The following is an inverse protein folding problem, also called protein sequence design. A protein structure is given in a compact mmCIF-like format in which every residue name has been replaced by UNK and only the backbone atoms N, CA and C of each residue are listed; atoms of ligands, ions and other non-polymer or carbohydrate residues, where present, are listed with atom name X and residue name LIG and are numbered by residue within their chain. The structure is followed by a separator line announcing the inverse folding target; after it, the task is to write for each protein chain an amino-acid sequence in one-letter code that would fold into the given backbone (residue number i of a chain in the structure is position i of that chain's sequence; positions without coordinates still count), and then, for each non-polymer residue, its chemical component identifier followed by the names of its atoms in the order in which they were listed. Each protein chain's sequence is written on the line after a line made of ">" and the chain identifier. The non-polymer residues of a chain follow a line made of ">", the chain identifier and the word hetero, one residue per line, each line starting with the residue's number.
data_IF_312339858557
#
_entry.id   IF_312339858557
#
_cell.length_a   1.000
_cell.length_b   1.000
_cell.length_c   1.000
_cell.angle_alpha   90.00
_cell.angle_beta   90.00
_cell.angle_gamma   90.00
#
_symmetry.space_group_name_H-M   'P 1'
#
loop_
_entity.id
_entity.type
_entity.pdbx_description
1 polymer ?
#
# COMPACT_ATOMS: atom_id res chain seq x y z
N UNK A 1 4.83 11.24 10.00
CA UNK A 1 4.40 11.13 8.67
C UNK A 1 5.84 10.04 8.28
N UNK A 2 5.52 8.61 8.30
CA UNK A 2 6.49 8.02 7.37
C UNK A 2 6.59 8.20 6.17
N UNK A 3 7.93 8.67 5.35
CA UNK A 3 7.91 8.52 3.93
C UNK A 3 7.32 7.56 3.21
N UNK A 4 6.72 8.02 1.76
CA UNK A 4 6.31 6.94 0.71
C UNK A 4 7.42 6.09 0.34
N UNK A 5 7.18 4.76 0.33
CA UNK A 5 8.21 3.96 -0.54
C UNK A 5 7.55 3.22 -2.38
N UNK A 6 8.41 3.18 -2.89
CA UNK A 6 7.90 2.06 -3.76
C UNK A 6 8.27 0.75 -4.05
N UNK A 7 7.58 0.11 -4.67
CA UNK A 7 7.93 -1.28 -4.79
C UNK A 7 7.90 -1.52 -6.52
N UNK A 8 8.85 -2.60 -7.13
CA UNK A 8 9.02 -2.55 -8.02
C UNK A 8 9.28 -3.96 -8.81
N UNK A 9 8.90 -4.68 -9.77
CA UNK A 9 9.23 -5.99 -10.34
C UNK A 9 10.41 -6.00 -10.97
N UNK A 10 11.16 -6.60 -10.53
CA UNK A 10 12.43 -6.62 -11.33
C UNK A 10 12.25 -7.28 -12.47
N UNK A 11 11.66 -8.29 -12.75
CA UNK A 11 11.96 -9.05 -13.86
C UNK A 11 10.66 -9.22 -14.62
N UNK A 12 10.04 -8.90 -14.39
CA UNK A 12 8.73 -9.32 -15.00
C UNK A 12 7.38 -7.80 -14.78
N UNK A 13 6.26 -7.94 -14.76
CA UNK A 13 5.15 -6.69 -14.67
C UNK A 13 4.71 -7.05 -13.65
N UNK A 14 3.60 -6.61 -12.85
CA UNK A 14 3.09 -6.99 -11.59
C UNK A 14 1.53 -7.32 -13.12
N UNK A 15 0.65 -8.45 -12.22
CA UNK A 15 -0.44 -8.68 -12.90
C UNK A 15 -1.43 -7.90 -12.07
N UNK A 16 -1.85 -6.26 -12.25
CA UNK A 16 -2.33 -6.09 -11.77
C UNK A 16 -4.14 -6.45 -11.03
N UNK A 17 -4.84 -7.66 -12.18
CA UNK A 17 -5.80 -7.97 -11.43
C UNK A 17 -5.40 -8.82 -10.79
N UNK A 18 -4.34 -9.45 -10.78
CA UNK A 18 -4.31 -10.68 -9.70
C UNK A 18 -4.48 -9.96 -8.21
N UNK A 19 -3.35 -8.84 -8.30
CA UNK A 19 -3.13 -8.01 -7.19
C UNK A 19 -4.82 -7.30 -6.72
N UNK A 20 -5.47 -6.56 -7.10
CA UNK A 20 -6.74 -6.16 -7.10
C UNK A 20 -7.51 -7.33 -6.82
N UNK A 21 -7.67 -8.54 -7.08
CA UNK A 21 -8.38 -9.28 -6.20
C UNK A 21 -7.71 -10.09 -4.88
N UNK A 22 -6.54 -9.40 -4.93
CA UNK A 22 -5.80 -10.01 -3.18
C UNK A 22 -6.27 -9.11 -2.24
N UNK A 23 -6.38 -7.66 -3.08
CA UNK A 23 -6.86 -6.73 -2.15
C UNK A 23 -8.21 -6.63 -1.82
N UNK A 24 -8.97 -7.32 -2.81
CA UNK A 24 -10.76 -7.42 -2.32
C UNK A 24 -10.83 -8.49 -1.26
N UNK A 25 -9.52 -9.16 -0.99
CA UNK A 25 -9.51 -10.13 0.14
C UNK A 25 -8.73 -9.78 1.23
N UNK A 26 -8.79 -8.84 1.35
CA UNK A 26 -8.30 -7.87 2.84
C UNK A 26 -9.08 -7.61 3.19
N UNK A 27 -9.14 -7.64 4.75
CA UNK A 27 -10.38 -7.57 5.55
C UNK A 27 -10.40 -5.92 5.91
N UNK A 28 -9.32 -5.07 5.83
CA UNK A 28 -9.54 -3.72 6.49
C UNK A 28 -8.85 -3.14 5.35
N UNK A 29 -9.47 -3.55 3.99
CA UNK A 29 -8.45 -3.04 2.65
C UNK A 29 -10.00 -2.64 1.87
N UNK A 30 -10.19 -1.46 1.11
CA UNK A 30 -10.94 -1.19 -0.02
C UNK A 30 -10.34 -0.39 -1.12
N UNK A 31 -10.81 -0.31 -2.33
CA UNK A 31 -10.55 0.25 -3.77
C UNK A 31 -11.43 1.62 -2.77
N UNK A 32 -10.42 2.77 -3.62
CA UNK A 32 -11.73 4.21 -3.80
C UNK A 32 -12.24 4.21 -5.22
N UNK A 33 -13.57 4.35 -4.76
CA UNK A 33 -14.44 4.94 -6.02
C UNK A 33 -14.11 5.59 -6.60
N UNK A 34 -13.15 6.92 -6.43
CA UNK A 34 -13.46 8.16 -6.95
C UNK A 34 -11.76 7.62 -7.98
N UNK A 35 -10.77 7.10 -7.26
CA UNK A 35 -9.86 6.94 -8.14
C UNK A 35 -9.15 5.14 -8.25
N UNK A 36 -9.75 4.48 -8.58
CA UNK A 36 -9.84 3.51 -8.81
C UNK A 36 -8.49 2.36 -8.50
N UNK A 37 -7.06 3.01 -8.97
CA UNK A 37 -6.39 2.75 -8.77
C UNK A 37 -5.44 2.50 -7.70
N UNK A 38 -6.31 3.72 -6.73
CA UNK A 38 -5.69 3.44 -5.40
C UNK A 38 -6.84 2.33 -4.13
N UNK A 39 -5.82 2.38 -3.21
CA UNK A 39 -6.64 1.25 -2.08
C UNK A 39 -6.53 1.91 -1.25
N UNK A 40 -7.37 1.99 -0.32
CA UNK A 40 -6.93 2.48 1.65
C UNK A 40 -7.02 1.32 2.30
N UNK A 41 -6.24 1.52 2.92
CA UNK A 41 -6.08 0.57 4.25
C UNK A 41 -5.66 0.76 5.70
N UNK A 42 -6.45 -0.03 6.58
CA UNK A 42 -6.75 0.71 7.89
C UNK A 42 -6.60 -0.31 8.62
N UNK A 43 -6.47 -0.22 10.07
CA UNK A 43 -6.53 -1.30 10.73
C UNK A 43 -7.96 -2.32 11.23
N UNK A 44 -8.64 -1.67 11.08
CA UNK A 44 -10.19 -1.55 11.19
C UNK A 44 -11.47 -1.95 10.39
N UNK A 45 -12.30 -2.70 10.25
CA UNK A 45 -13.50 -2.65 9.29
C UNK A 45 -14.44 -1.06 9.24
N UNK A 46 -14.48 -0.98 10.67
CA UNK A 46 -15.02 0.56 11.11
C UNK A 46 -14.75 1.74 10.50
N UNK A 47 -13.14 1.66 10.93
CA UNK A 47 -12.66 3.16 10.25
C UNK A 47 -12.44 2.86 9.04
N UNK A 48 -12.22 1.87 8.10
CA UNK A 48 -12.84 1.32 6.47
C UNK A 48 -13.48 2.03 5.73
N UNK A 49 -15.05 1.79 6.67
CA UNK A 49 -16.50 2.14 6.29
C UNK A 49 -16.22 3.54 6.43
N UNK A 50 -15.64 4.61 7.71
CA UNK A 50 -15.74 5.73 8.07
C UNK A 50 -15.04 6.54 6.39
N UNK A 51 -13.49 5.96 6.62
CA UNK A 51 -13.24 6.49 5.41
C UNK A 51 -13.73 6.71 4.12
N UNK A 52 -14.36 5.50 4.27
CA UNK A 52 -14.92 5.48 2.67
C UNK A 52 -16.16 6.14 2.22
N UNK A 53 -17.11 6.38 3.88
CA UNK A 53 -17.99 7.26 3.82
C UNK A 53 -17.69 8.86 3.70
N UNK A 54 -16.40 9.17 4.27
CA UNK A 54 -15.94 10.79 4.33
C UNK A 54 -15.23 10.65 2.87
N UNK A 55 -14.34 9.99 2.24
CA UNK A 55 -14.06 10.19 0.91
C UNK A 55 -15.40 10.01 -0.39
N UNK A 56 -15.97 9.67 -0.17
CA UNK A 56 -17.54 9.90 -1.08
C UNK A 56 -18.06 11.24 -1.28
N UNK A 57 -18.43 12.09 0.03
CA UNK A 57 -18.50 12.89 0.53
C UNK A 57 -17.54 14.34 0.27
N UNK A 58 -16.55 13.83 0.27
CA UNK A 58 -14.97 14.71 -0.42
C UNK A 58 -14.17 14.10 -1.30
N UNK A 59 -14.36 13.91 -2.37
CA UNK A 59 -13.48 13.21 -3.58
C UNK A 59 -11.82 13.79 -3.22
N UNK A 60 -12.04 14.97 -2.74
CA UNK A 60 -10.26 16.15 -2.73
C UNK A 60 -9.81 15.73 -1.50
N UNK A 61 -9.88 14.85 -0.46
CA UNK A 61 -9.10 14.33 0.86
C UNK A 61 -9.04 12.85 1.08
N UNK A 62 -7.78 12.70 1.71
CA UNK A 62 -8.26 10.81 2.59
C UNK A 62 -8.07 11.06 3.56
N UNK A 63 -8.29 10.49 4.50
CA UNK A 63 -8.50 10.83 6.19
C UNK A 63 -6.98 10.53 6.67
N UNK A 64 -6.16 11.14 7.30
CA UNK A 64 -4.65 11.64 7.65
C UNK A 64 -4.32 10.08 8.07
N UNK A 65 -5.16 9.37 8.78
CA UNK A 65 -4.53 7.88 9.41
C UNK A 65 -4.41 6.91 8.22
N UNK A 66 -5.01 7.02 6.93
CA UNK A 66 -5.10 5.68 5.80
C UNK A 66 -3.77 5.59 5.46
N UNK A 67 -3.37 4.24 4.96
CA UNK A 67 -2.24 3.97 4.37
C UNK A 67 -2.94 3.44 2.84
N UNK A 68 -2.25 4.48 1.98
CA UNK A 68 -2.26 4.37 0.14
C UNK A 68 -1.60 3.36 -0.51
N UNK A 69 -1.92 2.61 -0.91
CA UNK A 69 -1.49 2.08 -2.03
C UNK A 69 -2.04 2.39 -3.26
N UNK A 70 -1.16 2.83 -4.24
CA UNK A 70 -1.77 2.98 -5.60
C UNK A 70 -0.93 1.60 -6.84
N UNK A 71 -1.55 0.94 -7.29
CA UNK A 71 -0.88 -0.40 -8.20
C UNK A 71 -0.71 -0.07 -9.58
N UNK A 72 0.38 -0.15 -10.26
CA UNK A 72 0.28 0.22 -11.07
C UNK A 72 1.24 -1.33 -11.79
N UNK A 73 1.42 -1.30 -13.33
CA UNK A 73 2.30 -2.57 -13.93
C UNK A 73 3.68 -2.87 -13.94
N UNK A 74 4.39 -1.33 -13.24
CA UNK A 74 6.00 -1.29 -13.34
C UNK A 74 6.28 -0.88 -11.82
N UNK A 75 4.68 -0.73 -10.84
CA UNK A 75 5.40 -0.16 -9.06
C UNK A 75 3.85 -0.41 -8.84
N UNK A 76 4.43 -0.71 -6.98
CA UNK A 76 3.28 -0.05 -6.21
C UNK A 76 3.95 0.98 -5.41
N UNK A 77 3.36 1.80 -5.31
CA UNK A 77 3.47 3.13 -4.32
C UNK A 77 2.78 3.00 -3.09
N UNK A 78 3.43 2.96 -2.09
CA UNK A 78 2.73 3.04 -0.66
C UNK A 78 3.33 4.54 -0.20
N UNK A 79 1.76 4.53 0.50
CA UNK A 79 1.95 6.08 1.65
C UNK A 79 1.33 5.71 2.74
N UNK A 80 2.20 5.30 3.49
CA UNK A 80 1.74 5.08 4.97
C UNK A 80 1.08 5.80 5.79
N UNK A 81 0.20 5.58 6.20
CA UNK A 81 -0.64 6.23 7.54
C UNK A 81 -0.41 6.22 8.86
N UNK A 82 -0.54 6.56 9.74
CA UNK A 82 -1.03 6.07 11.28
C UNK A 82 -1.54 4.79 11.32
N UNK A 83 -2.66 4.92 10.48
CA UNK A 83 -3.29 3.07 10.61
C UNK A 83 -2.77 2.60 9.20
N UNK A 84 -3.25 0.93 9.02
CA UNK A 84 -3.21 0.12 8.06
C UNK A 84 -1.79 -0.20 7.62
N UNK A 85 -1.16 0.07 8.95
CA UNK A 85 -0.09 -0.65 8.56
C UNK A 85 0.28 -1.92 8.62
N UNK A 86 -0.29 -2.35 9.66
CA UNK A 86 -0.21 -4.15 10.03
C UNK A 86 -0.93 -4.75 8.30
N UNK A 87 -1.61 -4.26 8.10
CA UNK A 87 -2.54 -4.60 6.60
C UNK A 87 -1.41 -4.34 5.38
N UNK A 88 -0.91 -3.46 5.35
CA UNK A 88 0.13 -3.10 4.12
C UNK A 88 0.94 -3.87 4.39
N UNK A 89 1.31 -4.39 5.29
CA UNK A 89 2.90 -5.06 5.59
C UNK A 89 2.50 -6.65 5.40
N UNK A 90 0.99 -7.16 5.57
CA UNK A 90 0.91 -8.10 5.38
C UNK A 90 1.03 -8.48 3.35
N UNK A 91 0.12 -7.42 3.14
CA UNK A 91 0.09 -6.47 1.54
C UNK A 91 1.42 -6.95 0.30
N UNK A 92 2.49 -6.40 1.39
CA UNK A 92 4.24 -6.47 0.62
C UNK A 92 4.65 -8.03 1.02
N UNK A 93 4.16 -8.76 2.10
CA UNK A 93 4.89 -10.09 1.99
C UNK A 93 3.91 -10.78 1.20
N UNK A 94 2.81 -11.36 1.06
CA UNK A 94 2.42 -11.47 -0.17
C UNK A 94 2.89 -11.09 -1.65
N UNK A 95 2.76 -9.71 -1.93
CA UNK A 95 3.86 -9.22 -3.30
C UNK A 95 4.93 -10.36 -2.95
N UNK A 96 5.80 -10.51 -1.93
CA UNK A 96 7.04 -10.46 -2.09
C UNK A 96 7.13 -12.30 -2.45
N UNK A 97 6.35 -12.62 -1.99
CA UNK A 97 6.03 -14.31 -2.30
C UNK A 97 6.02 -14.83 -3.68
N UNK A 98 5.58 -14.08 -4.34
CA UNK A 98 5.32 -14.29 -5.73
C UNK A 98 5.89 -13.24 -7.27
N UNK A 99 6.64 -12.15 -6.22
CA UNK A 99 7.14 -11.49 -7.56
C UNK A 99 8.92 -11.14 -7.03
N UNK A 100 10.30 -11.12 -7.64
CA UNK A 100 11.03 -10.55 -6.95
C UNK A 100 10.66 -9.12 -7.06
N UNK A 101 11.24 -8.23 -6.13
CA UNK A 101 11.25 -7.00 -5.71
C UNK A 101 12.21 -6.17 -5.56
N UNK A 102 12.16 -4.97 -5.92
CA UNK A 102 12.62 -3.82 -5.67
C UNK A 102 12.30 -2.88 -4.45
N UNK A 103 12.85 -2.06 -3.75
CA UNK A 103 11.92 -1.65 -2.80
C UNK A 103 13.13 0.04 -2.76
N UNK A 104 12.44 1.19 -3.03
CA UNK A 104 12.62 2.76 -3.09
C UNK A 104 12.13 3.49 -1.87
N UNK A 105 13.26 4.10 -1.42
CA UNK A 105 12.56 4.90 -0.52
C UNK A 105 11.73 6.63 -1.11
N UNK A 106 11.44 7.08 -0.43
CA UNK A 106 11.21 8.64 -0.76
C UNK A 106 12.12 9.47 -1.56
N UNK A 107 13.13 9.28 -1.54
CA UNK A 107 13.87 9.45 -2.00
C UNK A 107 14.85 8.74 -3.28
N UNK A 108 13.85 7.80 -3.67
CA UNK A 108 14.12 6.76 -4.69
C UNK A 108 15.46 5.90 -4.60
N UNK A 109 16.45 6.28 -3.67
CA UNK A 109 16.85 5.09 -3.06
C UNK A 109 17.07 3.47 -2.83
N UNK A 110 17.54 2.60 -3.55
CA UNK A 110 17.37 1.29 -3.32
C UNK A 110 17.81 0.34 -2.02
N UNK A 111 16.91 0.25 -1.48
CA UNK A 111 16.30 0.00 0.08
C UNK A 111 16.49 -1.54 0.73
N UNK A 112 16.42 -2.39 -1.07
CA UNK A 112 16.15 -3.90 -1.54
C UNK A 112 16.57 -4.96 -0.18
N UNK A 113 17.99 -4.54 0.09
CA UNK A 113 18.69 -5.22 0.67
C UNK A 113 18.22 -5.34 2.16
N UNK A 114 17.77 -4.19 3.21
CA UNK A 114 17.69 -3.31 3.88
C UNK A 114 16.08 -4.26 4.18
N UNK A 115 15.29 -4.08 3.05
CA UNK A 115 14.03 -4.90 3.12
C UNK A 115 13.77 -6.30 3.21
N UNK A 116 14.84 -6.94 2.95
CA UNK A 116 14.93 -8.26 2.86
C UNK A 116 15.46 -8.72 4.62
N UNK A 117 16.04 -7.85 4.68
CA UNK A 117 16.34 -8.22 6.32
C UNK A 117 14.98 -8.04 7.40
N UNK A 118 13.79 -7.31 7.04
CA UNK A 118 12.63 -7.05 7.82
C UNK A 118 11.95 -5.67 7.27
N UNK A 119 11.10 -5.91 6.53
CA UNK A 119 9.79 -4.91 6.28
C UNK A 119 9.67 -3.95 7.62
N UNK A 120 10.00 -4.36 8.48
CA UNK A 120 9.73 -2.82 9.86
C UNK A 120 9.94 -1.71 9.12
N UNK A 121 11.15 -1.62 8.72
CA UNK A 121 12.19 -0.34 8.82
C UNK A 121 11.05 0.83 7.85
N UNK A 122 10.60 -0.26 6.65
CA UNK A 122 9.69 0.45 5.59
C UNK A 122 8.47 1.54 6.45
N UNK A 123 7.91 1.23 7.25
CA UNK A 123 7.01 1.59 7.99
C UNK A 123 7.04 2.34 9.67
N UNK A 124 8.40 2.06 9.83
CA UNK A 124 9.15 3.15 10.95
C UNK A 124 8.94 4.48 10.98
N UNK A 125 8.33 5.43 11.67
CA UNK A 125 8.69 6.74 11.57
C UNK A 125 9.73 7.40 11.39
N UNK A 126 10.68 7.98 10.71
CA UNK A 126 11.90 8.78 10.98
C UNK A 126 11.45 9.87 11.39
#
# INVERSE_FOLDING_TARGET
>A
MSESFTIEPVDTTFDVATINRYVDTLPCGARDATTPEVVMLLDSNHMLEYATESRADDPTRFPPAVTLLQVEPHRVLVTPGSEGIATARQFVQWLAQRYRLRFLDGEMRDVTAQAQQGLDFLFIEQ
#
